data_IF_318169745336
#
_entry.id   IF_318169745336
#
_cell.length_a   1.000
_cell.length_b   1.000
_cell.length_c   1.000
_cell.angle_alpha   90.00
_cell.angle_beta   90.00
_cell.angle_gamma   90.00
#
_symmetry.space_group_name_H-M   'P 1'
#
loop_
_entity.id
_entity.type
_entity.pdbx_description
1 polymer ?
#
# COMPACT_ATOMS: atom_id res chain seq x y z
N UNK A 1 4.67 -0.43 16.67
CA UNK A 1 4.25 -1.20 16.70
C UNK A 1 4.18 -2.24 16.67
N UNK A 2 2.37 -3.20 17.05
CA UNK A 2 2.79 -4.57 16.79
C UNK A 2 1.17 -5.32 16.96
N UNK A 3 1.08 -6.41 16.20
CA UNK A 3 -0.30 -7.33 16.36
C UNK A 3 -0.06 -8.40 17.47
N UNK A 4 -0.96 -8.58 18.26
CA UNK A 4 -1.17 -9.31 19.29
C UNK A 4 -1.69 -10.72 19.00
N UNK A 5 -2.76 -10.34 18.01
CA UNK A 5 -4.02 -11.38 17.89
C UNK A 5 -4.19 -11.16 16.34
N UNK A 6 -5.07 -11.89 16.18
CA UNK A 6 -6.09 -11.97 15.04
C UNK A 6 -6.93 -13.16 14.99
N UNK A 7 -8.38 -12.65 14.92
CA UNK A 7 -9.54 -14.14 14.89
C UNK A 7 -9.92 -13.43 13.25
N UNK A 8 -10.10 -14.87 12.77
CA UNK A 8 -10.51 -14.75 11.56
C UNK A 8 -11.87 -15.58 11.31
N UNK A 9 -12.72 -15.05 10.56
CA UNK A 9 -14.09 -15.73 10.58
C UNK A 9 -14.55 -15.83 9.25
N UNK A 10 -14.19 -16.53 8.35
CA UNK A 10 -15.25 -16.83 6.72
C UNK A 10 -14.19 -15.95 6.05
N UNK A 11 -13.17 -16.04 6.31
CA UNK A 11 -11.94 -15.58 5.15
C UNK A 11 -11.55 -16.04 4.17
N UNK A 12 -11.24 -16.34 3.07
CA UNK A 12 -10.53 -17.28 1.84
C UNK A 12 -10.84 -18.56 2.24
N UNK A 13 -9.69 -19.87 2.81
CA UNK A 13 -10.26 -20.77 2.98
C UNK A 13 -9.99 -20.53 4.52
N UNK A 14 -10.52 -19.82 5.28
CA UNK A 14 -10.10 -20.08 6.53
C UNK A 14 -11.47 -20.06 7.16
N UNK A 15 -12.34 -20.93 7.53
CA UNK A 15 -13.46 -20.72 8.53
C UNK A 15 -13.44 -19.92 9.59
N UNK A 16 -12.37 -20.33 10.53
CA UNK A 16 -12.45 -19.74 11.66
C UNK A 16 -11.04 -20.24 12.34
N UNK A 17 -10.13 -19.06 12.64
CA UNK A 17 -8.72 -19.40 13.19
C UNK A 17 -8.66 -17.92 14.22
N UNK A 18 -7.65 -18.40 15.08
CA UNK A 18 -8.11 -17.50 16.14
C UNK A 18 -5.92 -17.74 16.50
N UNK A 19 -4.94 -16.74 16.31
CA UNK A 19 -3.72 -16.88 16.31
C UNK A 19 -3.29 -15.63 16.89
N UNK A 20 -2.12 -16.09 17.47
CA UNK A 20 -1.71 -15.27 18.90
C UNK A 20 -0.13 -15.16 18.49
N UNK A 21 0.37 -13.55 18.20
CA UNK A 21 1.62 -13.31 17.49
C UNK A 21 2.80 -13.32 18.22
N UNK A 22 4.32 -13.56 18.32
CA UNK A 22 5.21 -12.52 18.83
C UNK A 22 5.44 -11.47 18.39
N UNK A 23 6.10 -10.57 19.10
CA UNK A 23 6.32 -9.15 18.43
C UNK A 23 7.13 -9.17 17.57
N UNK A 24 8.12 -9.83 17.69
CA UNK A 24 9.13 -9.65 16.83
C UNK A 24 9.16 -10.74 14.84
N UNK A 25 9.60 -12.32 15.03
CA UNK A 25 9.45 -12.13 13.83
C UNK A 25 8.11 -13.50 13.37
N UNK A 26 7.62 -13.57 12.88
CA UNK A 26 6.18 -15.00 13.09
C UNK A 26 6.34 -15.57 11.60
N UNK A 27 6.86 -16.71 11.41
CA UNK A 27 6.93 -17.44 10.08
C UNK A 27 5.69 -18.63 9.91
N UNK A 28 5.07 -18.56 8.55
CA UNK A 28 3.81 -19.42 8.24
C UNK A 28 4.54 -20.21 7.76
N UNK A 29 4.77 -21.82 8.27
CA UNK A 29 5.03 -22.88 7.13
C UNK A 29 4.12 -23.76 6.33
N UNK A 30 4.36 -23.96 5.11
CA UNK A 30 3.61 -25.05 4.74
C UNK A 30 3.60 -24.85 3.40
N UNK A 31 2.84 -26.06 2.26
CA UNK A 31 3.13 -25.99 0.79
C UNK A 31 2.59 -25.26 0.60
N UNK A 32 2.55 -24.78 -0.83
CA UNK A 32 1.80 -24.35 -1.95
C UNK A 32 0.44 -24.33 -1.77
N UNK A 33 -0.32 -23.66 -1.67
CA UNK A 33 -2.02 -23.27 -1.75
C UNK A 33 -2.12 -23.78 -0.80
N UNK A 34 -1.96 -23.84 0.74
CA UNK A 34 -2.51 -24.42 2.04
C UNK A 34 -3.18 -22.97 2.56
N UNK A 35 -2.31 -21.62 2.67
CA UNK A 35 -3.37 -20.55 2.66
C UNK A 35 -2.27 -19.44 3.79
N UNK A 36 -0.94 -19.41 3.17
CA UNK A 36 0.24 -19.00 3.70
C UNK A 36 0.01 -17.26 3.41
N UNK A 37 -0.71 -17.00 2.09
CA UNK A 37 -0.31 -16.18 1.39
C UNK A 37 -1.71 -15.34 2.11
N UNK A 38 -2.83 -15.95 2.34
CA UNK A 38 -4.49 -15.87 3.33
C UNK A 38 -4.42 -15.22 4.07
N UNK A 39 -3.65 -15.50 5.11
CA UNK A 39 -2.85 -14.74 6.67
C UNK A 39 -2.35 -13.73 6.52
N UNK A 40 -1.72 -13.37 5.93
CA UNK A 40 -0.72 -12.23 5.49
C UNK A 40 -1.88 -11.36 4.53
N UNK A 41 -2.95 -11.47 4.05
CA UNK A 41 -4.31 -10.97 3.32
C UNK A 41 -4.58 -10.29 4.18
N UNK A 42 -5.44 -11.59 5.13
CA UNK A 42 -5.90 -10.98 6.25
C UNK A 42 -5.43 -9.69 7.46
N UNK A 43 -4.16 -9.70 7.38
CA UNK A 43 -3.75 -8.98 8.31
C UNK A 43 -3.33 -7.63 7.63
N UNK A 44 -3.30 -7.49 6.13
CA UNK A 44 -2.88 -6.94 5.33
C UNK A 44 -4.44 -5.93 4.95
N UNK A 45 -6.04 -7.04 5.31
CA UNK A 45 -6.76 -6.29 4.91
C UNK A 45 -7.57 -5.67 6.25
N UNK A 46 -6.89 -5.85 7.56
CA UNK A 46 -7.19 -5.75 8.51
C UNK A 46 -7.04 -4.43 8.47
N UNK A 47 -5.65 -4.37 8.57
CA UNK A 47 -4.61 -2.66 8.13
C UNK A 47 -5.57 -1.68 7.16
N UNK A 48 -5.89 -2.20 6.08
CA UNK A 48 -5.57 -1.13 5.16
C UNK A 48 -7.27 -1.27 4.26
N UNK A 49 -8.06 -2.08 5.08
CA UNK A 49 -9.22 -2.28 4.63
C UNK A 49 -9.02 -3.22 2.96
N UNK A 50 -8.32 -3.01 2.44
CA UNK A 50 -8.81 -3.43 0.89
C UNK A 50 -7.54 -4.95 0.74
N UNK A 51 -8.05 -5.71 -0.11
CA UNK A 51 -6.90 -6.88 -0.56
C UNK A 51 -5.47 -6.15 -1.15
N UNK A 52 -5.02 -7.02 -1.50
CA UNK A 52 -3.58 -6.08 -2.44
C UNK A 52 -3.58 -7.64 -3.65
N UNK A 53 -4.41 -8.16 -3.68
CA UNK A 53 -4.48 -9.64 -5.03
C UNK A 53 -5.39 -9.32 -5.49
N UNK A 54 -6.81 -8.95 -4.86
CA UNK A 54 -8.13 -8.60 -5.96
C UNK A 54 -8.95 -7.19 -5.22
N UNK A 55 -9.93 -6.43 -6.31
CA UNK A 55 -10.50 -5.76 -6.23
C UNK A 55 -11.58 -6.04 -6.03
N UNK A 56 -11.83 -7.39 -5.60
CA UNK A 56 -13.85 -7.99 -5.63
C UNK A 56 -13.67 -8.14 -4.00
N UNK A 57 -14.00 -7.28 -3.24
CA UNK A 57 -14.47 -8.01 -2.42
C UNK A 57 -14.78 -9.24 -1.66
N UNK A 58 -16.07 -9.71 -2.97
CA UNK A 58 -16.52 -11.15 -2.85
C UNK A 58 -15.57 -12.21 -2.46
N UNK A 59 -14.53 -12.09 -3.23
CA UNK A 59 -13.57 -12.53 -3.00
C UNK A 59 -12.93 -13.44 -2.04
N UNK A 60 -13.03 -12.41 -0.87
CA UNK A 60 -12.53 -12.53 0.63
C UNK A 60 -13.46 -13.09 1.30
N UNK A 61 -14.30 -13.38 0.97
CA UNK A 61 -15.19 -13.92 1.77
C UNK A 61 -15.23 -15.27 1.16
N UNK A 62 -15.59 -16.32 2.15
CA UNK A 62 -15.41 -17.91 1.58
C UNK A 62 -16.57 -18.16 1.05
N UNK A 63 -15.97 -19.17 0.32
CA UNK A 63 -16.99 -19.76 -0.59
C UNK A 63 -18.41 -20.54 0.16
N UNK A 64 -19.79 -20.14 -0.61
CA UNK A 64 -20.93 -20.52 0.46
C UNK A 64 -21.27 -19.54 1.34
N UNK A 65 -20.17 -18.61 1.94
CA UNK A 65 -20.72 -17.75 3.04
C UNK A 65 -21.24 -16.81 2.33
N UNK A 66 -21.93 -15.63 3.29
CA UNK A 66 -22.33 -14.33 2.73
C UNK A 66 -21.40 -13.17 3.78
N UNK A 67 -20.69 -13.46 4.87
CA UNK A 67 -20.00 -12.68 6.19
C UNK A 67 -18.56 -13.00 6.16
N UNK A 68 -17.19 -12.30 6.29
CA UNK A 68 -16.65 -12.45 7.21
C UNK A 68 -16.41 -11.38 8.38
N UNK A 69 -15.58 -12.14 8.73
CA UNK A 69 -15.15 -11.19 9.98
C UNK A 69 -13.43 -11.48 10.31
N UNK A 70 -13.16 -10.31 10.40
CA UNK A 70 -11.68 -10.32 11.35
C UNK A 70 -11.40 -8.83 12.59
N UNK A 71 -10.80 -9.50 13.39
CA UNK A 71 -10.77 -8.79 14.48
C UNK A 71 -9.27 -8.87 15.16
N UNK A 72 -8.47 -7.86 15.38
CA UNK A 72 -7.25 -8.05 15.54
C UNK A 72 -7.22 -6.89 17.12
N UNK A 73 -6.29 -7.15 18.05
CA UNK A 73 -5.93 -6.79 18.47
C UNK A 73 -3.98 -5.84 18.73
N UNK A 74 -4.19 -4.22 18.21
CA UNK A 74 -2.39 -4.22 18.30
C UNK A 74 -2.11 -2.91 19.10
N UNK A 75 -0.80 -3.25 19.47
CA UNK A 75 -0.14 -2.53 20.50
C UNK A 75 0.79 -1.80 20.14
N UNK A 76 0.13 -0.02 20.51
CA UNK A 76 0.60 1.22 20.12
C UNK A 76 1.44 1.33 21.28
N UNK A 77 1.94 2.16 21.05
CA UNK A 77 2.74 3.52 22.56
C UNK A 77 1.56 3.69 23.35
N UNK A 78 -0.01 3.75 22.34
CA UNK A 78 -0.68 4.40 23.32
C UNK A 78 -1.59 3.41 23.83
N UNK A 79 -0.97 2.30 23.73
CA UNK A 79 -1.70 0.70 24.67
C UNK A 79 -2.25 -0.06 23.60
N UNK A 80 -3.42 -0.72 23.76
CA UNK A 80 -3.63 -2.00 23.46
C UNK A 80 -4.94 -1.39 22.53
N UNK A 81 -5.54 -1.54 21.29
CA UNK A 81 -6.25 -0.85 20.46
C UNK A 81 -6.59 -2.11 19.72
N UNK A 82 -7.85 -2.26 19.72
CA UNK A 82 -8.99 -3.22 19.13
C UNK A 82 -9.18 -2.80 17.54
N UNK A 83 -9.25 -3.55 16.42
CA UNK A 83 -9.35 -3.42 15.39
C UNK A 83 -10.73 -4.69 15.18
N UNK A 84 -11.61 -4.29 14.16
CA UNK A 84 -12.76 -4.93 14.04
C UNK A 84 -13.06 -4.47 12.61
N UNK A 85 -13.31 -5.60 11.24
CA UNK A 85 -13.68 -5.28 10.18
C UNK A 85 -14.87 -6.81 9.89
N UNK A 86 -16.09 -6.13 9.80
CA UNK A 86 -16.98 -6.91 9.24
C UNK A 86 -17.55 -6.76 7.59
N UNK A 87 -17.42 -7.61 6.68
CA UNK A 87 -17.66 -7.65 5.38
C UNK A 87 -18.97 -8.56 5.12
N UNK A 88 -20.11 -7.72 4.08
CA UNK A 88 -21.27 -8.36 3.78
C UNK A 88 -21.39 -8.02 2.30
N UNK A 89 -22.79 -8.49 1.58
CA UNK A 89 -23.59 -7.91 0.38
C UNK A 89 -23.89 -6.62 0.98
N UNK A 90 -24.14 -6.54 2.22
CA UNK A 90 -24.61 -5.07 2.94
C UNK A 90 -23.26 -3.50 2.87
N UNK A 91 -22.42 -4.07 2.81
CA UNK A 91 -21.13 -3.31 2.31
C UNK A 91 -20.21 -4.08 4.00
N UNK A 92 -18.92 -2.96 4.13
CA UNK A 92 -18.23 -3.03 5.25
C UNK A 92 -18.33 -2.06 6.68
N UNK A 93 -18.22 -2.56 7.46
CA UNK A 93 -18.27 -1.91 8.51
C UNK A 93 -16.73 -2.34 9.11
N UNK A 94 -16.01 -1.29 10.01
CA UNK A 94 -15.12 -0.80 10.41
C UNK A 94 -15.47 -0.96 11.45
N UNK A 95 -14.56 -1.01 12.51
CA UNK A 95 -14.70 -0.35 14.38
C UNK A 95 -12.92 -0.32 15.11
N UNK A 96 -12.76 1.08 15.62
CA UNK A 96 -11.68 1.34 16.10
C UNK A 96 -11.95 1.42 17.72
N UNK A 97 -11.83 0.52 18.80
CA UNK A 97 -11.71 0.47 20.41
C UNK A 97 -13.15 0.01 20.04
N UNK A 98 -13.89 -0.78 19.27
CA UNK A 98 -15.36 -1.14 19.38
C UNK A 98 -16.23 0.17 18.96
N UNK A 99 -15.66 1.39 18.64
CA UNK A 99 -16.44 2.09 17.66
C UNK A 99 -16.58 2.54 16.39
N UNK A 100 -17.86 1.85 15.70
CA UNK A 100 -17.68 2.04 14.41
C UNK A 100 -17.37 3.45 13.69
N UNK A 101 -16.76 3.28 12.56
CA UNK A 101 -16.14 4.53 12.06
C UNK A 101 -17.00 5.33 10.30
N UNK A 102 -17.59 6.17 10.78
CA UNK A 102 -18.06 6.96 9.60
C UNK A 102 -17.29 6.38 8.33
N UNK A 103 -16.21 6.74 8.81
CA UNK A 103 -15.37 6.48 7.17
C UNK A 103 -14.46 5.80 7.20
N UNK A 104 -14.15 5.16 6.18
CA UNK A 104 -12.92 4.14 6.09
C UNK A 104 -11.37 5.23 6.39
N UNK A 105 -11.41 6.55 5.57
CA UNK A 105 -10.30 7.39 6.23
C UNK A 105 -9.79 7.56 8.09
N UNK A 106 -11.04 7.02 8.21
CA UNK A 106 -11.13 7.24 9.96
C UNK A 106 -10.47 6.29 10.68
N UNK A 107 -10.68 4.74 9.69
CA UNK A 107 -9.84 3.65 10.01
C UNK A 107 -8.31 3.66 10.00
N UNK A 108 -7.94 3.69 8.61
CA UNK A 108 -6.80 3.48 8.19
C UNK A 108 -5.87 4.59 9.06
N UNK A 109 -4.42 3.67 9.08
CA UNK A 109 -3.45 4.42 9.80
C UNK A 109 -3.15 4.33 11.56
N UNK A 110 -4.48 3.54 12.22
CA UNK A 110 -4.15 2.62 13.26
C UNK A 110 -3.36 1.45 13.76
N UNK A 111 -3.57 1.22 12.18
CA UNK A 111 -2.29 -0.28 12.18
C UNK A 111 -1.54 -0.09 10.68
N UNK A 112 0.09 0.91 10.87
CA UNK A 112 0.35 0.38 9.24
C UNK A 112 1.27 -0.60 9.04
N UNK A 113 1.03 -1.03 7.81
CA UNK A 113 2.03 -2.02 6.94
C UNK A 113 2.43 -1.71 5.84
N UNK A 114 3.45 -2.64 5.51
CA UNK A 114 4.16 -2.69 4.41
C UNK A 114 4.48 -3.81 3.97
N UNK A 115 4.17 -4.43 3.00
CA UNK A 115 3.85 -5.66 2.18
C UNK A 115 5.27 -5.76 1.13
N UNK A 116 5.95 -6.68 1.02
CA UNK A 116 6.41 -7.16 0.19
C UNK A 116 5.94 -8.84 -0.64
N UNK A 117 5.57 -8.22 -1.85
CA UNK A 117 5.16 -9.56 -2.22
C UNK A 117 5.47 -9.75 -3.65
N UNK A 118 5.76 -11.15 -4.65
CA UNK A 118 6.35 -11.21 -5.87
C UNK A 118 5.73 -10.10 -7.03
N UNK A 119 4.59 -9.99 -6.68
CA UNK A 119 3.93 -8.50 -7.66
C UNK A 119 4.41 -7.21 -7.56
N UNK A 120 5.44 -6.71 -6.28
CA UNK A 120 5.70 -5.87 -6.62
C UNK A 120 6.94 -5.23 -7.61
N UNK A 121 7.94 -6.18 -8.33
CA UNK A 121 8.20 -5.37 -9.33
C UNK A 121 7.16 -4.75 -10.55
N UNK A 122 6.01 -5.31 -10.42
CA UNK A 122 5.03 -4.20 -11.26
C UNK A 122 5.32 -3.18 -11.29
N UNK A 123 5.67 -2.36 -10.34
CA UNK A 123 6.12 -0.95 -9.80
C UNK A 123 6.96 -0.41 -10.62
N UNK A 124 8.58 -1.67 -11.06
CA UNK A 124 9.17 -0.90 -12.40
C UNK A 124 8.34 -1.01 -13.85
N UNK A 125 7.80 -2.27 -14.12
CA UNK A 125 7.29 -2.51 -15.31
C UNK A 125 6.04 -2.50 -15.80
N UNK A 126 5.21 -2.02 -14.88
CA UNK A 126 3.58 -2.30 -14.99
C UNK A 126 2.86 -0.48 -14.96
N UNK A 127 1.98 -0.64 -15.01
CA UNK A 127 0.91 0.35 -15.57
C UNK A 127 1.31 1.29 -14.10
N UNK A 128 1.03 2.80 -14.75
CA UNK A 128 1.18 4.15 -13.81
C UNK A 128 -0.14 3.96 -12.76
N UNK A 129 -0.97 3.09 -13.04
CA UNK A 129 -2.16 2.95 -12.06
C UNK A 129 -1.64 1.91 -10.24
N UNK A 130 -0.72 1.03 -11.15
CA UNK A 130 0.09 0.27 -9.97
C UNK A 130 0.87 1.39 -8.85
N UNK A 131 1.67 2.60 -9.47
CA UNK A 131 2.40 3.26 -9.05
C UNK A 131 1.85 4.36 -8.09
N UNK A 132 0.42 5.00 -9.20
CA UNK A 132 0.17 5.49 -7.98
C UNK A 132 -1.22 5.21 -6.73
N UNK A 133 -1.47 3.41 -7.06
CA UNK A 133 -1.88 2.86 -5.84
C UNK A 133 -1.00 2.89 -4.88
N UNK A 134 0.38 2.57 -5.41
CA UNK A 134 1.40 2.43 -4.16
C UNK A 134 1.50 4.08 -3.61
N UNK A 135 1.85 5.15 -4.00
CA UNK A 135 1.63 6.37 -3.45
C UNK A 135 0.47 6.61 -2.49
N UNK A 136 -0.81 5.93 -2.90
CA UNK A 136 -2.00 6.04 -2.47
C UNK A 136 -2.36 5.74 -0.76
N UNK A 137 -1.09 4.27 -0.74
CA UNK A 137 -1.70 3.23 0.42
C UNK A 137 -0.94 4.29 1.07
N UNK A 138 0.45 4.49 0.83
CA UNK A 138 1.34 4.74 1.86
C UNK A 138 1.56 6.16 1.88
N UNK A 139 0.92 6.82 1.78
CA UNK A 139 0.54 8.52 2.35
C UNK A 139 -1.32 8.03 2.98
N UNK A 140 -1.85 7.30 2.50
CA UNK A 140 -3.20 7.40 3.22
C UNK A 140 -2.90 6.11 4.60
N UNK A 141 -1.71 5.58 4.70
CA UNK A 141 -1.43 5.45 6.21
C UNK A 141 -0.92 6.41 7.32
N UNK A 142 -0.41 7.28 6.51
CA UNK A 142 0.40 7.97 7.36
C UNK A 142 -0.14 9.50 7.27
N UNK A 143 -0.85 10.09 6.42
CA UNK A 143 -1.69 11.31 6.54
C UNK A 143 -2.99 10.83 6.61
N UNK A 144 -3.85 11.03 7.03
CA UNK A 144 -5.47 10.84 7.39
C UNK A 144 -6.13 11.82 6.17
N UNK A 145 -5.49 13.52 6.28
CA UNK A 145 -5.95 14.23 5.56
C UNK A 145 -5.90 13.78 4.24
N UNK A 146 -4.75 13.25 3.46
CA UNK A 146 -4.63 13.17 1.83
C UNK A 146 -5.68 12.00 1.79
N UNK A 147 -6.13 11.21 2.34
CA UNK A 147 -7.80 10.29 2.09
C UNK A 147 -8.63 11.16 1.70
N UNK A 148 -8.66 12.06 2.90
CA UNK A 148 -9.92 13.10 2.64
C UNK A 148 -9.78 13.94 1.39
N UNK A 149 -8.64 14.31 1.00
CA UNK A 149 -8.32 15.31 -0.53
C UNK A 149 -8.63 14.35 -1.48
N UNK A 150 -8.10 13.23 -1.22
CA UNK A 150 -8.61 12.09 -2.77
C UNK A 150 -9.85 11.62 -2.88
N UNK A 151 -10.42 11.32 -1.78
CA UNK A 151 -11.91 11.27 -1.77
C UNK A 151 -12.53 12.43 -2.81
N UNK A 152 -12.40 13.78 -1.86
CA UNK A 152 -13.17 14.71 -2.12
C UNK A 152 -12.48 14.55 -3.72
N UNK A 153 -11.50 14.85 -4.24
CA UNK A 153 -11.01 14.93 -5.40
C UNK A 153 -11.86 14.01 -6.26
N UNK A 154 -11.94 12.39 -5.62
CA UNK A 154 -12.17 11.63 -7.05
C UNK A 154 -14.18 11.70 -6.74
N UNK A 155 -14.32 12.15 -5.94
CA UNK A 155 -15.92 12.45 -6.02
C UNK A 155 -16.27 13.58 -6.94
N UNK A 156 -15.63 14.67 -7.05
CA UNK A 156 -15.74 15.49 -8.12
C UNK A 156 -15.13 15.24 -9.26
N UNK A 157 -14.08 14.63 -9.63
CA UNK A 157 -13.89 13.66 -10.79
C UNK A 157 -14.94 12.85 -11.58
N UNK A 158 -15.87 12.20 -10.53
CA UNK A 158 -16.58 11.21 -10.96
C UNK A 158 -18.20 11.81 -11.29
N UNK A 159 -18.13 13.03 -10.65
CA UNK A 159 -19.30 14.23 -11.39
C UNK A 159 -19.25 14.97 -12.10
N UNK A 160 -17.75 15.25 -12.45
CA UNK A 160 -17.38 16.12 -13.71
C UNK A 160 -17.34 14.84 -15.21
N UNK A 161 -17.07 13.32 -14.72
CA UNK A 161 -17.00 12.50 -16.57
C UNK A 161 -18.34 12.14 -15.99
N UNK A 162 -19.14 12.49 -15.58
CA UNK A 162 -20.73 12.00 -15.10
C UNK A 162 -21.61 12.80 -16.16
N UNK A 163 -21.28 14.51 -15.84
CA UNK A 163 -21.88 15.38 -16.58
C UNK A 163 -21.50 15.47 -17.69
N UNK A 164 -20.07 15.10 -18.31
CA UNK A 164 -19.27 15.13 -19.57
C UNK A 164 -19.93 13.85 -20.46
N UNK A 165 -20.56 12.63 -19.86
CA UNK A 165 -21.40 11.99 -20.82
C UNK A 165 -22.86 11.94 -20.71
N UNK A 166 -23.14 12.83 -20.14
CA UNK A 166 -24.69 13.40 -19.63
C UNK A 166 -25.24 13.61 -20.81
N UNK A 167 -24.66 14.67 -21.48
CA UNK A 167 -25.14 15.62 -22.97
C UNK A 167 -24.48 15.93 -23.71
N UNK A 168 -24.70 16.01 -24.69
CA UNK A 168 -23.93 16.61 -26.00
C UNK A 168 -23.80 17.77 -26.05
N UNK A 169 -24.66 18.76 -25.47
CA UNK A 169 -24.63 20.39 -25.31
C UNK A 169 -24.11 20.77 -24.00
N UNK A 170 -22.86 20.93 -23.22
CA UNK A 170 -21.65 21.13 -22.02
C UNK A 170 -21.96 22.56 -22.50
N UNK A 171 -22.86 22.92 -21.06
CA UNK A 171 -22.68 24.45 -20.60
C UNK A 171 -21.13 24.50 -19.69
N UNK A 172 -20.46 25.26 -20.90
CA UNK A 172 -19.31 25.42 -20.08
C UNK A 172 -19.02 26.61 -18.72
N UNK A 173 -19.83 26.99 -18.40
CA UNK A 173 -20.26 27.71 -16.63
C UNK A 173 -20.42 26.69 -16.11
N UNK A 174 -21.08 26.10 -15.69
CA UNK A 174 -21.30 24.80 -15.17
C UNK A 174 -20.25 23.85 -15.25
N UNK A 175 -19.33 23.17 -16.47
CA UNK A 175 -18.15 22.97 -16.14
C UNK A 175 -16.97 23.35 -15.42
N UNK A 176 -17.04 24.73 -15.62
CA UNK A 176 -15.88 26.01 -14.85
C UNK A 176 -16.20 25.77 -13.70
N UNK A 177 -17.30 25.41 -13.00
CA UNK A 177 -17.68 25.17 -11.16
C UNK A 177 -16.89 24.12 -11.10
N UNK A 178 -17.01 23.25 -11.58
CA UNK A 178 -16.60 21.43 -11.55
C UNK A 178 -15.32 21.39 -11.56
N UNK A 179 -14.17 22.37 -12.62
CA UNK A 179 -12.94 22.95 -12.25
C UNK A 179 -12.45 23.30 -11.69
N UNK A 180 -13.21 24.24 -10.92
CA UNK A 180 -12.84 24.87 -9.57
C UNK A 180 -12.46 24.04 -8.55
N UNK A 181 -13.50 23.20 -8.14
CA UNK A 181 -13.74 21.87 -7.43
C UNK A 181 -12.40 21.10 -7.67
N UNK A 182 -12.76 20.33 -8.63
CA UNK A 182 -11.05 19.79 -9.40
C UNK A 182 -10.22 20.06 -8.90
N UNK A 183 -9.61 21.54 -8.80
CA UNK A 183 -8.54 21.91 -9.12
C UNK A 183 -8.15 22.33 -7.43
N UNK A 184 -8.74 23.06 -6.80
CA UNK A 184 -8.68 23.12 -5.40
C UNK A 184 -8.15 21.75 -4.36
N UNK A 185 -9.01 20.69 -4.87
CA UNK A 185 -8.73 18.83 -4.07
C UNK A 185 -7.37 18.26 -5.09
N UNK A 186 -7.71 18.80 -6.12
CA UNK A 186 -6.26 18.33 -7.10
C UNK A 186 -4.87 18.79 -6.80
N UNK A 187 -4.67 19.75 -6.42
CA UNK A 187 -3.48 21.04 -5.90
C UNK A 187 -3.26 19.97 -4.62
N UNK A 188 -4.25 19.67 -4.03
CA UNK A 188 -3.59 19.36 -2.31
C UNK A 188 -3.18 18.34 -2.02
N UNK A 189 -3.53 16.98 -3.28
CA UNK A 189 -3.28 15.50 -3.66
C UNK A 189 -2.04 15.42 -4.74
N UNK A 190 -1.88 16.84 -5.15
CA UNK A 190 -0.22 16.73 -6.11
C UNK A 190 0.82 17.11 -4.81
N UNK A 191 0.23 18.67 -4.03
CA UNK A 191 1.07 18.87 -3.23
C UNK A 191 1.63 18.07 -2.49
N UNK A 192 0.43 17.08 -1.65
CA UNK A 192 1.01 16.07 -0.68
C UNK A 192 1.93 14.90 -1.41
N UNK A 193 1.58 14.24 -2.88
CA UNK A 193 2.79 13.66 -3.55
C UNK A 193 3.88 14.09 -3.35
N UNK A 194 4.10 14.97 -4.18
CA UNK A 194 5.40 15.86 -4.03
C UNK A 194 6.19 15.67 -2.93
N UNK A 195 5.44 16.24 -1.73
CA UNK A 195 6.36 15.96 -0.16
C UNK A 195 6.74 14.60 -0.09
N UNK A 196 5.84 13.69 -0.21
CA UNK A 196 5.96 12.40 0.14
C UNK A 196 7.02 11.65 -0.67
N UNK A 197 7.15 11.85 -2.39
CA UNK A 197 7.79 11.02 -3.45
C UNK A 197 9.93 11.92 -2.94
N UNK A 198 9.66 13.40 -2.33
CA UNK A 198 10.86 13.48 -2.14
C UNK A 198 11.58 13.05 -1.40
N UNK A 199 11.09 12.85 0.11
CA UNK A 199 11.08 11.90 1.66
C UNK A 199 11.29 10.51 0.83
N UNK A 200 10.55 9.62 0.35
CA UNK A 200 11.03 8.31 -0.22
C UNK A 200 12.35 8.62 -1.22
N UNK A 201 11.68 9.20 -2.27
CA UNK A 201 13.93 9.16 -2.72
C UNK A 201 14.98 9.32 -1.98
N UNK A 202 15.04 9.93 -1.09
CA UNK A 202 16.34 10.20 0.21
C UNK A 202 16.39 9.01 0.64
N UNK A 203 15.15 8.67 1.44
CA UNK A 203 15.12 7.07 1.97
C UNK A 203 15.37 5.84 0.92
N UNK A 204 14.72 6.20 0.18
CA UNK A 204 14.90 5.07 -1.01
C UNK A 204 16.77 5.03 -2.07
N UNK A 205 16.77 5.97 -1.82
CA UNK A 205 18.49 6.14 -2.61
C UNK A 205 19.19 5.84 -1.51
N UNK A 206 19.06 6.32 -0.36
CA UNK A 206 19.94 5.85 1.24
C UNK A 206 20.28 3.87 1.21
N UNK A 207 18.85 3.62 1.22
CA UNK A 207 19.04 2.19 0.93
C UNK A 207 19.70 1.54 -0.12
N UNK A 208 19.36 2.02 -1.19
CA UNK A 208 19.81 1.66 -2.53
C UNK A 208 21.15 1.62 -2.36
N UNK A 209 21.65 2.47 -2.50
CA UNK A 209 23.62 2.92 -2.06
C UNK A 209 24.12 1.87 -1.29
N UNK A 210 23.19 1.70 0.04
CA UNK A 210 24.18 0.52 0.59
C UNK A 210 24.07 -0.92 0.25
N UNK A 211 22.92 -1.43 -0.52
CA UNK A 211 22.54 -2.76 -1.20
C UNK A 211 23.59 -2.89 -2.31
N UNK A 212 23.81 -1.87 -3.18
CA UNK A 212 24.82 -1.93 -3.89
C UNK A 212 26.00 -1.26 -3.91
N UNK A 213 26.61 -0.88 -3.00
CA UNK A 213 27.84 -0.86 -2.22
C UNK A 213 28.43 0.50 -2.57
N UNK A 214 27.38 1.34 -2.50
CA UNK A 214 27.81 2.61 -3.14
C UNK A 214 28.12 2.79 -5.20
N UNK A 215 27.77 1.70 -5.35
CA UNK A 215 27.63 1.94 -6.72
C UNK A 215 26.57 2.33 -7.79
N UNK A 216 25.49 2.49 -6.90
CA UNK A 216 24.38 2.32 -7.62
C UNK A 216 23.52 3.94 -6.93
N UNK A 217 23.05 4.90 -7.75
CA UNK A 217 22.23 5.83 -7.04
C UNK A 217 20.88 5.99 -7.73
N UNK A 218 19.72 5.78 -6.65
CA UNK A 218 18.30 6.15 -6.95
C UNK A 218 17.67 7.09 -6.79
N UNK A 219 17.04 7.38 -8.40
CA UNK A 219 15.88 8.62 -8.44
C UNK A 219 14.37 8.53 -8.41
N UNK A 220 13.70 9.21 -8.03
CA UNK A 220 12.49 8.95 -8.41
C UNK A 220 11.45 10.15 -8.94
N UNK A 221 11.24 10.00 -10.25
CA UNK A 221 10.41 11.52 -10.97
C UNK A 221 8.96 11.29 -10.90
N UNK A 222 8.47 12.49 -10.08
CA UNK A 222 7.34 12.29 -10.16
C UNK A 222 6.90 13.33 -11.94
N UNK A 223 6.13 12.45 -12.56
CA UNK A 223 5.55 12.81 -13.92
C UNK A 223 3.79 13.35 -13.93
N UNK A 224 3.47 14.65 -13.90
CA UNK A 224 2.54 15.44 -13.34
C UNK A 224 2.44 15.91 -14.79
N UNK A 225 1.05 15.50 -15.53
CA UNK A 225 0.36 15.93 -16.39
C UNK A 225 -0.17 17.65 -16.40
N UNK A 226 0.45 18.39 -15.63
CA UNK A 226 -0.31 19.62 -14.97
C UNK A 226 1.18 20.30 -15.10
N UNK A 227 1.74 21.00 -15.60
CA UNK A 227 3.13 21.71 -15.22
C UNK A 227 3.44 22.55 -14.36
N UNK A 228 4.25 21.88 -13.21
CA UNK A 228 4.99 22.29 -11.65
C UNK A 228 6.03 23.60 -11.90
N UNK A 229 5.63 24.44 -12.86
CA UNK A 229 7.07 25.44 -12.66
C UNK A 229 6.98 25.74 -11.56
N UNK A 230 8.44 26.62 -11.22
CA UNK A 230 8.62 26.95 -9.63
C UNK A 230 7.97 28.02 -9.62
N UNK A 231 7.19 28.91 -10.45
CA UNK A 231 6.82 29.91 -9.75
C UNK A 231 5.50 30.14 -9.83
N UNK A 232 4.96 28.97 -10.26
CA UNK A 232 3.23 28.83 -10.41
C UNK A 232 2.67 28.57 -9.71
N UNK A 233 1.86 28.91 -9.08
CA UNK A 233 0.50 28.54 -7.73
C UNK A 233 -0.08 27.01 -8.70
N UNK A 234 0.27 25.60 -8.32
CA UNK A 234 -0.21 24.59 -8.80
C UNK A 234 -1.10 24.41 -9.00
N UNK A 235 -2.23 25.37 -8.06
CA UNK A 235 -3.75 24.94 -8.73
C UNK A 235 -3.92 26.24 -9.88
N UNK A 236 -3.80 27.30 -10.06
CA UNK A 236 -3.71 28.00 -11.06
C UNK A 236 -3.25 27.46 -12.39
N UNK A 237 -1.91 26.63 -12.76
CA UNK A 237 -1.65 26.13 -13.36
C UNK A 237 -2.78 24.88 -13.96
N UNK A 238 -2.88 23.93 -12.84
CA UNK A 238 -4.31 23.14 -13.38
C UNK A 238 -5.67 23.63 -13.79
N UNK A 239 -6.26 24.96 -13.33
CA UNK A 239 -7.50 25.24 -13.65
C UNK A 239 -6.95 25.72 -14.93
N UNK A 240 -6.13 26.61 -15.38
CA UNK A 240 -5.54 26.55 -17.10
C UNK A 240 -5.79 25.59 -17.84
N UNK A 241 -5.12 24.41 -17.69
CA UNK A 241 -4.61 23.06 -18.05
C UNK A 241 -5.75 22.20 -18.54
N UNK A 242 -7.00 22.52 -17.05
CA UNK A 242 -8.27 22.30 -17.51
C UNK A 242 -9.47 22.97 -18.70
N UNK A 243 -9.41 24.22 -18.22
CA UNK A 243 -9.86 24.93 -19.20
C UNK A 243 -9.23 25.06 -20.92
N UNK A 244 -7.77 24.54 -20.70
CA UNK A 244 -6.83 24.60 -21.93
C UNK A 244 -8.09 23.25 -22.95
N UNK A 245 -7.68 22.32 -22.21
CA UNK A 245 -8.30 20.33 -22.12
C UNK A 245 -10.12 20.25 -22.90
N UNK A 246 -10.97 21.46 -22.38
CA UNK A 246 -12.60 21.55 -22.08
C UNK A 246 -12.96 20.88 -23.89
N UNK A 247 -12.33 21.12 -25.36
CA UNK A 247 -12.55 20.34 -25.95
C UNK A 247 -12.75 19.12 -26.38
N UNK A 248 -11.22 18.83 -25.59
CA UNK A 248 -11.06 17.46 -25.75
C UNK A 248 -11.58 16.58 -24.87
N UNK A 249 -11.98 17.30 -23.40
CA UNK A 249 -12.81 16.23 -22.50
C UNK A 249 -14.04 16.43 -22.92
N UNK A 250 -14.48 17.25 -23.40
CA UNK A 250 -16.16 17.13 -23.85
C UNK A 250 -16.02 16.34 -24.98
N UNK A 251 -15.43 16.46 -26.02
CA UNK A 251 -15.10 14.81 -27.14
C UNK A 251 -15.40 13.60 -26.30
N UNK A 252 -14.12 13.43 -25.85
CA UNK A 252 -13.68 11.73 -25.46
C UNK A 252 -14.38 11.58 -23.95
N UNK A 253 -15.73 12.45 -23.70
CA UNK A 253 -16.51 12.31 -22.45
C UNK A 253 -15.81 11.68 -21.08
N UNK A 254 -14.73 12.20 -20.88
CA UNK A 254 -13.82 12.09 -19.96
C UNK A 254 -12.67 12.73 -19.64
N UNK A 255 -12.24 13.43 -18.37
CA UNK A 255 -11.32 14.28 -17.60
C UNK A 255 -9.72 13.43 -18.05
N UNK A 256 -9.00 14.60 -18.95
CA UNK A 256 -7.70 13.78 -19.34
C UNK A 256 -7.13 14.25 -18.62
N UNK A 257 -6.62 15.53 -17.79
CA UNK A 257 -5.70 16.07 -16.78
C UNK A 257 -5.58 15.98 -15.37
N UNK A 258 -4.96 15.65 -14.58
CA UNK A 258 -4.82 15.78 -12.87
C UNK A 258 -4.49 14.63 -12.25
N UNK A 259 -4.34 14.41 -10.96
CA UNK A 259 -2.98 13.48 -10.63
C UNK A 259 -3.63 11.98 -10.52
N UNK A 260 -4.96 11.91 -11.10
CA UNK A 260 -5.44 10.56 -11.72
C UNK A 260 -4.92 9.84 -13.04
N UNK A 261 -3.97 10.66 -13.30
CA UNK A 261 -3.51 10.21 -14.64
C UNK A 261 -1.66 11.00 -14.45
N UNK A 262 -0.96 11.19 -13.39
CA UNK A 262 0.23 11.47 -12.65
C UNK A 262 0.73 9.86 -13.05
N UNK A 263 1.97 9.83 -13.21
CA UNK A 263 3.05 8.76 -13.45
C UNK A 263 4.05 8.79 -12.11
N UNK A 264 5.24 7.78 -11.89
CA UNK A 264 6.35 7.96 -11.35
C UNK A 264 7.33 7.07 -12.04
N UNK A 265 8.34 7.36 -12.62
CA UNK A 265 9.48 6.93 -13.52
C UNK A 265 10.92 6.81 -12.10
N UNK A 266 11.21 6.03 -12.57
CA UNK A 266 12.63 5.39 -11.40
C UNK A 266 13.82 5.27 -12.10
N UNK A 267 14.71 5.63 -11.64
CA UNK A 267 16.10 5.76 -12.67
C UNK A 267 17.24 5.43 -11.73
N UNK A 268 17.70 4.19 -11.91
CA UNK A 268 18.98 4.07 -11.62
C UNK A 268 20.77 4.43 -12.65
N UNK A 269 21.00 5.38 -11.61
CA UNK A 269 22.55 5.97 -12.38
C UNK A 269 21.68 6.96 -13.43
N UNK A 270 20.86 7.18 -13.74
CA UNK A 270 20.38 8.23 -14.62
C UNK A 270 19.72 7.62 -15.87
N UNK A 271 19.86 6.19 -15.75
CA UNK A 271 18.81 5.23 -16.47
C UNK A 271 17.66 5.13 -15.94
N UNK A 272 16.23 4.70 -16.84
CA UNK A 272 15.54 4.44 -16.36
C UNK A 272 15.40 2.52 -16.09
N UNK A 273 14.91 2.71 -14.54
CA UNK A 273 15.17 1.26 -14.35
C UNK A 273 14.10 -0.17 -14.98
N UNK A 274 13.04 0.84 -15.76
CA UNK A 274 12.91 -0.83 -16.50
C UNK A 274 13.28 -1.36 -17.71
N UNK A 275 14.59 -0.46 -17.57
CA UNK A 275 15.64 -1.28 -19.00
C UNK A 275 16.80 -2.05 -18.05
N UNK A 276 16.45 -2.01 -16.48
CA UNK A 276 17.67 -2.44 -16.01
C UNK A 276 17.84 -3.62 -15.88
N UNK A 277 18.95 -4.54 -15.08
CA UNK A 277 19.00 -6.10 -15.18
C UNK A 277 17.64 -6.16 -14.08
N UNK A 278 17.58 -7.52 -13.98
CA UNK A 278 16.69 -8.62 -13.00
C UNK A 278 16.97 -7.85 -11.45
N UNK A 279 18.68 -7.88 -11.57
CA UNK A 279 18.69 -7.64 -9.79
C UNK A 279 18.47 -6.65 -9.67
N UNK A 280 18.82 -5.41 -10.41
CA UNK A 280 18.74 -3.90 -10.25
C UNK A 280 17.67 -3.52 -9.80
N UNK A 281 16.46 -4.39 -10.70
CA UNK A 281 14.87 -4.15 -10.36
C UNK A 281 14.53 -4.37 -9.43
N UNK A 282 15.01 -5.77 -8.50
CA UNK A 282 14.86 -6.45 -7.54
C UNK A 282 14.91 -5.69 -6.10
N UNK A 283 16.83 -5.15 -6.31
CA UNK A 283 17.52 -4.06 -5.78
C UNK A 283 16.43 -2.97 -5.57
N UNK A 284 16.08 -2.36 -6.09
CA UNK A 284 15.22 -1.19 -6.19
C UNK A 284 14.00 -1.41 -5.72
N UNK A 285 13.38 -2.97 -5.35
CA UNK A 285 12.10 -2.41 -4.82
C UNK A 285 12.37 -2.83 -3.33
N UNK A 286 13.41 -3.97 -3.28
CA UNK A 286 13.90 -3.85 -1.87
C UNK A 286 14.31 -2.56 -0.96
N UNK A 287 14.67 -1.81 -1.53
CA UNK A 287 15.64 -0.79 -1.54
C UNK A 287 14.13 0.47 -1.26
N UNK A 288 12.76 0.62 -2.27
CA UNK A 288 11.94 1.02 -1.78
C UNK A 288 11.04 0.63 -0.34
N UNK A 289 10.48 -0.46 -0.38
CA UNK A 289 10.48 -0.98 0.73
C UNK A 289 10.77 -0.65 2.07
N UNK A 290 12.29 -0.68 1.61
CA UNK A 290 12.68 -0.01 3.33
C UNK A 290 12.96 1.32 3.67
N UNK A 291 12.44 1.90 2.60
CA UNK A 291 11.74 3.48 2.81
C UNK A 291 11.06 3.67 3.28
N UNK A 292 9.85 2.63 2.69
CA UNK A 292 8.33 2.81 3.51
C UNK A 292 8.51 2.68 4.70
N UNK A 293 9.25 1.65 4.96
CA UNK A 293 9.54 1.06 6.71
C UNK A 293 9.89 2.86 7.37
N UNK A 294 11.10 3.12 6.98
CA UNK A 294 11.91 4.01 7.89
C UNK A 294 11.17 6.17 7.80
N UNK A 295 10.41 5.54 6.68
CA UNK A 295 9.30 7.03 6.29
C UNK A 295 8.27 6.71 7.54
N UNK A 296 7.54 5.56 7.56
CA UNK A 296 6.42 5.44 7.98
C UNK A 296 6.74 5.77 9.83
N UNK A 297 8.32 5.14 10.16
CA UNK A 297 8.49 5.51 11.53
C UNK A 297 8.53 6.82 11.58
N UNK A 298 9.34 7.38 10.73
CA UNK A 298 10.06 8.86 10.94
C UNK A 298 8.37 9.98 11.04
N UNK A 299 7.49 9.45 10.39
CA UNK A 299 6.20 10.32 10.68
C UNK A 299 5.35 9.75 11.66
N UNK A 300 4.86 8.53 11.93
CA UNK A 300 4.20 8.36 12.89
C UNK A 300 4.99 7.77 14.29
N UNK A 301 6.40 7.73 14.41
CA UNK A 301 6.86 7.72 15.83
C UNK A 301 7.09 5.97 15.76
N UNK A 302 6.21 5.29 14.79
CA UNK A 302 6.06 3.53 15.30
C UNK A 302 6.77 2.96 14.14
N UNK A 303 7.12 1.73 14.10
CA UNK A 303 7.52 0.81 12.86
C UNK A 303 6.45 0.44 12.40
N UNK A 304 5.70 0.27 11.63
CA UNK A 304 5.08 -0.31 10.86
C UNK A 304 5.34 -2.17 10.69
N UNK A 305 3.92 -2.82 10.44
CA UNK A 305 4.17 -3.97 10.38
C UNK A 305 4.57 -4.77 9.38
N UNK A 306 5.68 -5.42 8.98
CA UNK A 306 6.46 -6.12 7.59
C UNK A 306 5.78 -7.57 7.35
N UNK A 307 5.47 -7.42 6.60
CA UNK A 307 4.57 -8.69 5.93
C UNK A 307 5.60 -8.79 4.44
N UNK A 308 5.74 -10.19 4.81
CA UNK A 308 7.25 -10.66 3.34
C UNK A 308 6.24 -12.31 2.75
N UNK A 309 5.23 -12.18 1.81
CA UNK A 309 4.76 -13.21 1.32
C UNK A 309 5.76 -13.74 0.11
N UNK A 310 6.11 -14.95 0.08
CA UNK A 310 7.35 -15.88 -0.38
C UNK A 310 8.15 -15.06 -1.05
N UNK A 311 8.98 -14.03 -0.38
CA UNK A 311 9.78 -13.03 -0.93
C UNK A 311 11.44 -13.65 -0.96
N UNK A 312 11.36 -14.73 -0.06
CA UNK A 312 13.05 -14.86 0.11
C UNK A 312 13.16 -16.08 -1.20
N UNK A 313 12.20 -16.65 -1.82
CA UNK A 313 12.21 -17.52 -2.79
C UNK A 313 13.00 -16.76 -3.79
N UNK A 314 12.29 -15.31 -3.68
CA UNK A 314 12.70 -14.22 -4.71
C UNK A 314 13.78 -13.75 -4.98
N UNK A 315 14.66 -13.67 -4.03
CA UNK A 315 16.03 -13.23 -3.53
C UNK A 315 16.86 -14.22 -3.58
N UNK A 316 18.09 -13.84 -4.07
CA UNK A 316 19.64 -14.58 -4.19
C UNK A 316 20.32 -14.44 -2.10
N UNK A 317 21.12 -15.24 -1.90
CA UNK A 317 21.13 -15.48 -0.58
C UNK A 317 21.97 -13.82 -0.30
N UNK A 318 22.59 -12.80 -0.96
CA UNK A 318 23.01 -12.03 -0.38
C UNK A 318 21.89 -11.03 -0.50
N UNK A 319 21.14 -10.90 -1.00
CA UNK A 319 19.95 -9.62 -0.87
C UNK A 319 18.91 -10.25 0.41
N UNK A 320 18.67 -11.61 0.32
CA UNK A 320 18.29 -12.25 1.65
C UNK A 320 18.95 -11.54 2.96
N UNK A 321 19.95 -12.30 2.92
CA UNK A 321 20.59 -11.78 4.19
C UNK A 321 20.98 -9.76 4.35
N UNK A 322 21.07 -9.30 3.43
CA UNK A 322 20.60 -7.58 3.60
C UNK A 322 19.16 -7.20 3.49
N UNK A 323 18.42 -8.39 3.48
CA UNK A 323 17.09 -7.76 3.73
C UNK A 323 16.56 -7.90 5.88
N UNK A 324 17.28 -9.36 5.97
CA UNK A 324 17.56 -9.41 7.11
C UNK A 324 18.27 -8.64 7.95
N UNK A 325 19.22 -8.19 7.74
CA UNK A 325 20.20 -7.47 8.68
C UNK A 325 19.48 -5.64 8.77
N UNK A 326 18.79 -5.50 7.65
CA UNK A 326 18.46 -4.16 7.61
C UNK A 326 16.94 -3.83 8.19
N UNK A 327 16.69 -4.69 8.54
CA UNK A 327 15.15 -4.82 9.42
C UNK A 327 15.36 -4.52 11.05
N UNK A 328 14.69 -3.21 11.54
CA UNK A 328 15.24 -3.31 12.70
C UNK A 328 14.35 -4.21 13.83
N UNK A 329 15.28 -4.76 15.13
CA UNK A 329 14.87 -5.78 16.04
C UNK A 329 12.91 -5.43 16.35
N UNK A 330 12.82 -3.97 16.56
CA UNK A 330 11.92 -3.74 16.73
C UNK A 330 10.72 -3.56 15.68
N UNK A 331 10.91 -4.30 14.36
CA UNK A 331 9.94 -4.70 13.30
C UNK A 331 9.11 -5.70 13.48
N UNK A 332 7.65 -5.52 13.74
CA UNK A 332 7.08 -7.28 13.70
C UNK A 332 7.40 -7.49 12.02
N UNK A 333 7.24 -8.60 12.15
CA UNK A 333 7.77 -9.40 11.04
C UNK A 333 7.01 -10.23 10.56
N UNK A 334 6.38 -10.82 9.83
CA UNK A 334 5.36 -12.16 9.29
C UNK A 334 5.52 -12.17 7.85
N UNK A 335 6.65 -13.68 8.07
CA UNK A 335 6.90 -13.82 6.73
C UNK A 335 6.49 -15.80 6.32
N UNK A 336 6.11 -15.56 4.94
CA UNK A 336 5.66 -17.20 4.47
C UNK A 336 6.69 -17.94 3.97
N UNK A 337 6.77 -19.00 3.70
CA UNK A 337 7.87 -19.80 3.37
C UNK A 337 7.63 -21.22 3.47
N UNK A 338 8.22 -21.59 2.03
CA UNK A 338 8.07 -23.47 2.29
C UNK A 338 9.05 -24.18 3.41
N UNK A 339 10.45 -23.75 3.19
CA UNK A 339 10.89 -24.25 3.88
C UNK A 339 11.99 -23.56 5.07
N UNK A 340 12.31 -23.87 5.97
CA UNK A 340 13.28 -22.73 7.20
C UNK A 340 14.94 -23.11 6.35
N UNK A 341 15.64 -23.93 5.74
CA UNK A 341 16.86 -24.57 5.35
C UNK A 341 17.90 -23.26 5.51
N UNK A 342 17.39 -22.48 4.88
CA UNK A 342 17.70 -20.96 4.27
C UNK A 342 17.70 -19.45 5.14
N UNK A 343 17.05 -19.93 6.49
CA UNK A 343 17.66 -19.06 7.62
C UNK A 343 18.38 -19.19 8.35
N UNK A 344 19.87 -18.68 8.43
CA UNK A 344 20.05 -18.88 9.38
C UNK A 344 20.62 -17.92 10.41
N UNK A 345 20.27 -17.67 11.79
CA UNK A 345 20.52 -16.70 12.71
C UNK A 345 18.93 -16.13 12.99
N UNK A 346 18.07 -17.38 13.21
CA UNK A 346 16.61 -16.64 13.66
C UNK A 346 16.76 -16.03 15.07
N UNK A 347 16.09 -14.99 15.29
CA UNK A 347 15.79 -14.57 16.42
C UNK A 347 15.18 -15.59 17.88
N UNK A 348 15.86 -15.59 19.00
CA UNK A 348 15.03 -16.68 19.87
C UNK A 348 13.86 -16.75 20.25
N UNK A 349 13.08 -15.49 19.71
CA UNK A 349 11.25 -15.09 20.35
C UNK A 349 10.56 -15.06 19.01
N UNK A 350 11.51 -15.63 17.78
CA UNK A 350 10.42 -16.49 16.91
C UNK A 350 9.28 -17.38 17.45
N UNK A 351 8.11 -17.30 16.03
CA UNK A 351 6.70 -18.01 16.63
C UNK A 351 7.04 -18.66 15.25
N UNK A 352 6.63 -19.97 14.84
CA UNK A 352 6.21 -20.59 13.89
C UNK A 352 5.46 -21.44 13.74
N UNK A 353 4.28 -21.16 12.53
CA UNK A 353 3.04 -21.59 12.52
C UNK A 353 3.08 -22.87 11.27
N UNK A 354 2.52 -23.72 11.42
CA UNK A 354 2.37 -24.68 10.58
C UNK A 354 0.76 -24.55 10.19
N UNK A 355 0.22 -24.36 8.64
CA UNK A 355 -0.23 -23.52 7.82
C UNK A 355 -1.07 -25.18 6.80
N UNK A 356 -1.78 -25.51 7.30
CA UNK A 356 -2.68 -26.89 6.29
C UNK A 356 -4.26 -26.56 6.24
N UNK A 357 -4.49 -27.21 4.95
CA UNK A 357 -5.47 -26.86 4.64
C UNK A 357 -6.74 -25.24 5.29
N UNK A 358 -6.50 -24.31 5.86
CA UNK A 358 -6.83 -23.03 6.04
C UNK A 358 -7.11 -23.50 7.64
N UNK A 359 -6.23 -24.07 8.26
CA UNK A 359 -5.83 -24.55 9.96
C UNK A 359 -4.82 -24.23 10.13
N UNK A 360 -4.00 -23.15 11.14
CA UNK A 360 -2.91 -22.55 11.51
C UNK A 360 -2.75 -23.34 12.95
N UNK A 361 -1.65 -23.66 12.88
CA UNK A 361 -1.05 -24.37 14.58
C UNK A 361 0.35 -23.95 14.72
N UNK A 362 0.20 -23.61 15.77
CA UNK A 362 1.57 -22.79 16.37
C UNK A 362 2.43 -24.49 16.83
N UNK A 363 3.72 -24.32 16.26
CA UNK A 363 5.07 -25.34 16.24
C UNK A 363 5.94 -24.73 16.70
N UNK A 364 5.76 -25.70 17.85
CA UNK A 364 6.76 -25.93 18.89
C UNK A 364 8.52 -25.86 18.20
N UNK A 365 9.63 -25.03 18.08
CA UNK A 365 10.48 -25.05 17.78
C UNK A 365 11.40 -25.54 19.06
N UNK A 366 11.97 -26.79 18.71
CA UNK A 366 12.80 -27.68 19.59
C UNK A 366 14.09 -27.26 19.49
#
# INVERSE_FOLDING_TARGET
MWLEKIDIQHFRNYTEASVSFSPHLNIFLGRNAQGKTNILEAIYFLALTRSHRTRSDKELIQFQQNTLKLNGIVHRHSGKLPLEISLSNKGRITKVNHLKQAKLSDYIGHMTVVLFAPEDLQLVKGSPSLRRKFIDIDLGQIKPVYLSDLSSYNHVLKQRNAYLKSTDNVDINFLSVLDEQLSDFGTRVIEHRLEFIKQLEEEADRHHSNLSNQIERLKISYESNIPLENNKVIRESFLTTLKQNHKRDIFKKNTGVGPHRDDLTFYINDMNASFGSQGQQRSLILSLKMAEISLIKKVTGEFPILLLDDVMSELDNHRQLKLLESIDEEVQTFMTTTSLDHLSNLPPDLKTFLVKNGDIYEKQVD
#
